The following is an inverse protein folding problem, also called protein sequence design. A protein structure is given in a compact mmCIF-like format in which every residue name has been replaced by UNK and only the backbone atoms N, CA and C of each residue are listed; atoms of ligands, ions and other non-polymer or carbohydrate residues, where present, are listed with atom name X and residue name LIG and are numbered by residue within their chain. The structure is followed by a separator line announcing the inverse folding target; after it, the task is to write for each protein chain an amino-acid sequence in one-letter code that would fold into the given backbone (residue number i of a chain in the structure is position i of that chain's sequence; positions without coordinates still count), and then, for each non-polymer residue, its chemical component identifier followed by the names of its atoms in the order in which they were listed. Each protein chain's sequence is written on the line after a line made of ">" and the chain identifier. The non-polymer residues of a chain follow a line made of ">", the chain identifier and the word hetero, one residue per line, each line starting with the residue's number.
data_IF_249575651989
#
_entry.id   IF_249575651989
#
_cell.length_a   1.000
_cell.length_b   1.000
_cell.length_c   1.000
_cell.angle_alpha   90.00
_cell.angle_beta   90.00
_cell.angle_gamma   90.00
#
_symmetry.space_group_name_H-M   'P 1'
#
loop_
_entity.id
_entity.type
_entity.pdbx_description
1 polymer ?
#
# COMPACT_ATOMS: atom_id res chain seq x y z
N UNK A 1 31.86 12.13 -19.52
CA UNK A 1 31.97 12.49 -18.18
C UNK A 1 30.91 12.52 -17.51
N UNK A 2 30.29 12.03 -16.67
CA UNK A 2 30.39 11.35 -14.80
C UNK A 2 29.09 10.31 -15.21
N UNK A 3 28.83 9.11 -15.67
CA UNK A 3 28.15 8.46 -15.34
C UNK A 3 28.12 7.58 -14.25
N UNK A 4 28.95 7.84 -13.41
CA UNK A 4 30.01 6.64 -12.67
C UNK A 4 29.50 7.34 -10.78
N UNK A 5 28.43 8.26 -10.72
CA UNK A 5 28.52 8.75 -9.49
C UNK A 5 27.48 8.02 -9.05
N UNK A 6 25.80 7.46 -9.33
CA UNK A 6 24.52 7.11 -8.84
C UNK A 6 24.39 5.81 -8.18
N UNK A 7 25.74 5.22 -8.81
CA UNK A 7 25.22 3.61 -8.27
C UNK A 7 26.07 3.48 -6.51
N UNK A 8 26.05 4.60 -6.19
CA UNK A 8 26.65 4.71 -4.71
C UNK A 8 26.13 5.04 -3.51
N UNK A 9 24.68 5.78 -4.11
CA UNK A 9 23.62 6.22 -3.42
C UNK A 9 22.44 5.55 -3.03
N UNK A 10 22.10 4.39 -3.73
CA UNK A 10 21.31 3.46 -3.12
C UNK A 10 21.72 2.79 -2.08
N UNK A 11 21.04 2.64 -1.13
CA UNK A 11 20.98 2.76 0.24
C UNK A 11 20.95 1.16 0.39
N UNK A 12 21.69 0.05 1.22
CA UNK A 12 21.84 -1.38 1.67
C UNK A 12 20.80 -1.57 1.18
N UNK A 13 19.59 -0.91 2.14
CA UNK A 13 18.59 -1.24 2.49
C UNK A 13 17.05 -1.00 1.25
N UNK A 14 17.58 -0.35 0.68
CA UNK A 14 16.88 -0.12 -1.12
C UNK A 14 17.24 -1.25 -1.97
N UNK A 15 18.41 -1.87 -2.08
CA UNK A 15 18.67 -3.09 -2.92
C UNK A 15 18.67 -4.43 -1.74
N UNK A 16 18.49 -4.35 -0.66
CA UNK A 16 17.69 -5.88 -0.04
C UNK A 16 16.02 -5.41 -0.47
N UNK A 17 15.66 -4.12 -0.28
CA UNK A 17 13.76 -4.47 -0.94
C UNK A 17 13.59 -4.81 -2.18
N UNK A 18 14.53 -4.41 -3.11
CA UNK A 18 14.87 -4.51 -4.61
C UNK A 18 14.89 -6.02 -4.57
N UNK A 19 16.43 -6.77 -3.88
CA UNK A 19 16.40 -8.26 -3.98
C UNK A 19 15.16 -9.09 -3.90
N UNK A 20 14.61 -8.84 -2.50
CA UNK A 20 13.33 -9.53 -2.02
C UNK A 20 11.93 -9.45 -3.54
N UNK A 21 12.07 -8.14 -4.22
CA UNK A 21 10.64 -7.72 -4.86
C UNK A 21 10.58 -8.57 -6.19
N UNK A 22 12.03 -8.80 -6.60
CA UNK A 22 12.51 -9.55 -7.67
C UNK A 22 12.59 -10.77 -7.16
N UNK A 23 12.79 -11.16 -6.12
CA UNK A 23 12.38 -12.59 -6.03
C UNK A 23 10.72 -13.05 -5.74
N UNK A 24 10.20 -12.32 -4.90
CA UNK A 24 8.73 -12.25 -4.80
C UNK A 24 8.08 -12.14 -6.09
N UNK A 25 8.13 -11.28 -7.06
CA UNK A 25 7.84 -11.19 -8.76
C UNK A 25 7.73 -12.52 -9.40
N UNK A 26 9.12 -13.27 -9.46
CA UNK A 26 9.45 -14.27 -10.01
C UNK A 26 8.82 -15.56 -9.01
N UNK A 27 8.24 -15.52 -8.00
CA UNK A 27 7.68 -16.16 -7.37
C UNK A 27 6.02 -16.15 -8.06
N UNK A 28 5.38 -14.84 -8.20
CA UNK A 28 4.03 -14.63 -8.10
C UNK A 28 4.27 -15.43 -9.27
N UNK A 29 5.22 -14.73 -10.35
CA UNK A 29 4.76 -15.22 -11.95
C UNK A 29 5.04 -17.01 -11.92
N UNK A 30 5.75 -17.89 -11.59
CA UNK A 30 5.58 -18.60 -11.15
C UNK A 30 4.57 -19.74 -10.81
N UNK A 31 4.20 -18.95 -9.74
CA UNK A 31 2.84 -19.63 -9.35
C UNK A 31 1.30 -19.88 -9.93
N UNK A 32 1.69 -18.66 -11.11
CA UNK A 32 0.41 -18.10 -11.96
C UNK A 32 0.64 -19.05 -12.89
N UNK A 33 2.30 -18.82 -13.84
CA UNK A 33 2.03 -19.28 -15.27
C UNK A 33 3.52 -20.55 -15.17
N UNK A 34 3.80 -21.33 -14.31
CA UNK A 34 3.97 -22.16 -14.28
C UNK A 34 5.58 -22.47 -15.02
N UNK A 35 6.14 -21.47 -14.72
CA UNK A 35 7.31 -21.03 -14.93
C UNK A 35 8.20 -19.93 -14.37
N UNK A 36 9.11 -20.28 -13.89
CA UNK A 36 9.70 -19.22 -13.03
C UNK A 36 10.98 -18.55 -13.56
N UNK A 37 10.45 -16.99 -14.09
CA UNK A 37 11.41 -16.19 -14.66
C UNK A 37 12.77 -16.18 -13.80
N UNK A 38 13.87 -15.44 -14.39
CA UNK A 38 15.23 -15.03 -13.81
C UNK A 38 14.27 -13.89 -13.43
N UNK A 39 15.00 -12.50 -12.87
CA UNK A 39 14.38 -11.76 -12.50
C UNK A 39 15.67 -10.00 -11.71
N UNK A 40 16.51 -9.97 -13.09
CA UNK A 40 17.81 -9.62 -12.26
C UNK A 40 17.55 -7.95 -12.75
N UNK A 41 17.97 -7.01 -11.66
CA UNK A 41 17.76 -5.68 -11.70
C UNK A 41 18.99 -5.25 -11.56
N UNK A 42 18.99 -3.80 -12.04
CA UNK A 42 20.05 -2.95 -12.27
C UNK A 42 19.39 -0.88 -11.49
N UNK A 43 20.44 -0.06 -11.13
CA UNK A 43 19.85 0.76 -10.81
C UNK A 43 19.59 1.77 -12.43
N UNK A 44 18.84 2.40 -12.09
CA UNK A 44 17.74 3.49 -13.89
C UNK A 44 17.86 4.84 -12.99
N UNK A 45 17.96 5.70 -13.85
CA UNK A 45 17.27 7.29 -13.64
C UNK A 45 16.43 7.62 -13.95
N UNK A 46 15.79 6.88 -15.55
CA UNK A 46 14.72 6.89 -15.89
C UNK A 46 14.18 5.61 -16.60
N UNK A 47 12.74 5.55 -17.09
CA UNK A 47 12.05 4.42 -17.33
C UNK A 47 12.40 4.44 -18.79
N UNK A 48 12.37 2.86 -19.13
CA UNK A 48 12.38 2.34 -20.96
C UNK A 48 11.74 3.48 -21.60
N UNK A 49 12.88 4.17 -23.13
CA UNK A 49 12.12 5.05 -24.12
C UNK A 49 11.29 4.00 -24.71
N UNK A 50 10.21 3.60 -24.78
CA UNK A 50 9.15 2.89 -24.70
C UNK A 50 7.84 3.83 -24.90
N UNK A 51 6.95 3.79 -26.25
CA UNK A 51 5.91 4.57 -26.50
C UNK A 51 4.55 3.95 -25.63
N UNK A 52 4.67 2.54 -25.47
CA UNK A 52 3.37 2.32 -24.45
C UNK A 52 3.36 1.59 -23.82
N UNK A 53 4.33 2.31 -22.04
CA UNK A 53 4.18 2.06 -20.90
C UNK A 53 3.02 1.76 -20.37
N UNK A 54 2.61 0.72 -19.52
CA UNK A 54 1.89 0.78 -18.60
C UNK A 54 2.60 1.43 -17.10
N UNK A 55 1.97 2.21 -16.74
CA UNK A 55 1.72 3.09 -15.17
C UNK A 55 0.99 2.55 -14.67
N UNK A 56 1.97 2.60 -13.34
CA UNK A 56 0.85 1.78 -12.18
C UNK A 56 2.08 2.15 -10.70
N UNK A 57 0.82 3.23 -10.14
CA UNK A 57 0.86 3.78 -8.59
C UNK A 57 0.81 2.87 -8.08
N UNK A 58 1.44 2.93 -7.03
CA UNK A 58 1.24 1.57 -5.92
C UNK A 58 1.58 2.58 -4.28
N UNK A 59 0.24 3.57 -3.55
CA UNK A 59 0.47 4.40 -2.58
C UNK A 59 0.76 2.82 -1.54
N UNK A 60 1.24 3.89 -0.34
CA UNK A 60 1.69 2.85 0.72
C UNK A 60 0.68 3.80 2.36
N UNK A 61 0.19 2.41 3.27
CA UNK A 61 -0.36 2.81 4.66
C UNK A 61 0.50 3.08 5.54
N UNK A 62 1.93 4.66 5.14
CA UNK A 62 2.77 4.80 5.82
C UNK A 62 2.96 6.28 6.12
N UNK A 63 2.42 6.93 4.79
CA UNK A 63 2.14 8.57 4.88
C UNK A 63 1.70 8.67 3.95
N UNK A 64 0.98 10.00 3.49
CA UNK A 64 0.61 10.40 2.15
C UNK A 64 1.83 10.84 0.85
N UNK A 65 2.04 10.05 -0.07
CA UNK A 65 2.82 10.48 -0.82
C UNK A 65 3.63 9.28 -1.00
N UNK A 66 3.89 8.26 0.17
CA UNK A 66 4.51 7.46 0.43
C UNK A 66 4.21 6.55 -0.92
N UNK A 67 5.06 6.07 -2.19
CA UNK A 67 4.09 5.04 -3.29
C UNK A 67 5.85 4.64 -4.00
N UNK A 68 5.04 3.83 -5.02
CA UNK A 68 6.07 3.65 -5.50
C UNK A 68 5.52 3.41 -7.03
N UNK A 69 6.25 3.88 -7.98
CA UNK A 69 5.50 3.41 -9.73
C UNK A 69 6.92 2.03 -10.56
N UNK A 70 5.44 1.79 -10.77
CA UNK A 70 6.04 0.98 -12.38
C UNK A 70 5.58 1.17 -13.27
N UNK A 71 6.75 1.33 -14.07
CA UNK A 71 6.57 1.63 -15.62
C UNK A 71 6.92 -0.14 -16.61
N UNK A 72 6.17 -0.27 -16.91
CA UNK A 72 5.96 -2.20 -17.79
C UNK A 72 5.37 -1.55 -19.44
N UNK A 73 6.89 -2.49 -20.06
CA UNK A 73 6.72 -2.10 -21.12
C UNK A 73 5.32 -3.46 -21.81
N UNK A 74 5.16 -2.69 -23.15
CA UNK A 74 3.49 -3.19 -23.68
C UNK A 74 4.02 -4.90 -24.00
N UNK A 75 4.86 -5.33 -24.34
CA UNK A 75 5.51 -6.06 -24.59
C UNK A 75 6.06 -7.34 -23.75
N UNK A 76 5.94 -6.49 -22.26
CA UNK A 76 6.53 -7.36 -21.29
C UNK A 76 5.14 -7.85 -20.18
N UNK A 77 4.07 -6.69 -20.28
CA UNK A 77 3.14 -7.24 -19.92
C UNK A 77 1.93 -8.01 -20.37
N UNK A 78 1.98 -7.86 -21.97
CA UNK A 78 1.53 -8.45 -22.71
C UNK A 78 1.88 -9.99 -22.85
N UNK A 79 2.98 -10.35 -22.93
CA UNK A 79 3.69 -11.82 -22.66
C UNK A 79 3.77 -12.39 -21.55
N UNK A 80 3.77 -11.60 -20.42
CA UNK A 80 3.25 -12.09 -19.00
C UNK A 80 2.03 -13.17 -18.54
N UNK A 81 1.24 -11.62 -18.96
CA UNK A 81 0.01 -12.19 -18.68
C UNK A 81 -0.50 -13.28 -19.79
N UNK A 82 -0.42 -13.01 -21.24
CA UNK A 82 -0.62 -14.26 -22.08
C UNK A 82 -0.19 -15.58 -21.98
N UNK A 83 1.10 -15.17 -21.14
CA UNK A 83 1.43 -16.87 -20.49
C UNK A 83 1.15 -17.50 -19.52
N UNK A 84 0.60 -16.43 -18.25
CA UNK A 84 -0.05 -17.17 -17.13
C UNK A 84 -1.72 -17.37 -17.83
N UNK A 85 -2.44 -16.80 -18.94
CA UNK A 85 -3.91 -17.27 -19.05
C UNK A 85 -3.48 -18.65 -19.70
N UNK A 86 -2.48 -18.82 -20.46
CA UNK A 86 -2.13 -20.04 -21.00
C UNK A 86 -2.07 -21.09 -20.81
N UNK A 87 -1.69 -21.14 -19.41
CA UNK A 87 -1.18 -21.56 -17.99
C UNK A 87 -2.38 -22.07 -17.31
N UNK A 88 -3.57 -21.18 -17.59
CA UNK A 88 -4.64 -21.00 -17.04
C UNK A 88 -5.28 -22.36 -18.07
N UNK A 89 -5.22 -22.49 -19.12
CA UNK A 89 -5.92 -23.23 -20.48
C UNK A 89 -6.99 -22.29 -21.05
N UNK A 90 -6.42 -21.52 -20.93
CA UNK A 90 -7.01 -20.53 -22.58
C UNK A 90 -6.31 -20.68 -23.76
N UNK A 91 -7.01 -21.12 -25.12
CA UNK A 91 -6.12 -21.36 -25.98
C UNK A 91 -5.83 -19.93 -26.62
N UNK A 92 -7.04 -19.31 -26.65
CA UNK A 92 -7.13 -17.53 -27.06
C UNK A 92 -6.93 -16.48 -25.85
N UNK A 93 -6.05 -15.14 -26.48
CA UNK A 93 -6.03 -14.38 -25.15
C UNK A 93 -5.89 -13.19 -25.68
N UNK A 94 -6.90 -12.47 -25.15
CA UNK A 94 -7.35 -10.87 -25.66
C UNK A 94 -6.43 -10.17 -24.78
N UNK A 95 -5.96 -9.06 -25.59
CA UNK A 95 -5.01 -7.81 -25.15
C UNK A 95 -5.56 -7.18 -23.41
N UNK A 96 -6.40 -7.25 -23.33
CA UNK A 96 -7.32 -6.61 -22.00
C UNK A 96 -7.28 -7.53 -21.02
N UNK A 97 -7.28 -8.83 -21.35
CA UNK A 97 -6.84 -10.24 -20.26
C UNK A 97 -5.69 -9.89 -19.76
N UNK A 98 -4.80 -10.09 -20.31
CA UNK A 98 -3.36 -10.60 -20.75
C UNK A 98 -3.12 -8.92 -19.91
N UNK A 99 -3.64 -8.04 -19.95
CA UNK A 99 -3.26 -6.51 -19.29
C UNK A 99 -3.69 -6.83 -17.53
N UNK A 100 -4.86 -6.88 -17.35
CA UNK A 100 -5.72 -7.47 -16.32
C UNK A 100 -5.03 -8.70 -15.37
N UNK A 101 -4.38 -9.57 -15.79
CA UNK A 101 -3.58 -10.59 -15.40
C UNK A 101 -2.17 -10.00 -14.66
N UNK A 102 -2.22 -8.97 -15.60
CA UNK A 102 -0.31 -8.32 -15.42
C UNK A 102 -0.43 -7.51 -14.43
N UNK A 103 -1.62 -6.83 -14.31
CA UNK A 103 -2.30 -5.88 -13.07
C UNK A 103 -2.01 -6.30 -11.74
N UNK A 104 -2.75 -7.65 -12.03
CA UNK A 104 -3.03 -8.82 -10.83
C UNK A 104 -1.59 -9.11 -10.14
N UNK A 105 -0.77 -9.48 -11.04
CA UNK A 105 0.31 -10.32 -10.87
C UNK A 105 1.69 -8.90 -10.10
N UNK A 106 1.52 -7.97 -10.65
CA UNK A 106 1.90 -6.96 -9.89
C UNK A 106 1.36 -6.28 -8.60
N UNK A 107 0.13 -6.03 -8.25
CA UNK A 107 -0.43 -5.97 -7.35
C UNK A 107 0.21 -7.16 -6.23
N UNK A 108 0.28 -8.46 -6.56
CA UNK A 108 0.07 -9.65 -5.94
C UNK A 108 1.87 -9.13 -5.04
N UNK A 109 2.57 -9.13 -6.03
CA UNK A 109 4.24 -8.83 -5.75
C UNK A 109 4.55 -7.25 -5.16
N UNK A 110 3.78 -6.57 -5.30
CA UNK A 110 4.05 -4.94 -4.59
C UNK A 110 3.79 -5.14 -2.68
N UNK A 111 2.29 -5.93 -2.76
CA UNK A 111 1.83 -6.32 -1.22
C UNK A 111 3.47 -7.30 -0.64
N UNK A 112 3.74 -7.87 -1.53
CA UNK A 112 5.05 -8.37 -1.00
C UNK A 112 6.22 -7.61 -0.37
N UNK A 113 6.02 -6.33 -1.71
CA UNK A 113 7.29 -5.41 -1.23
C UNK A 113 6.83 -4.60 -0.01
N UNK A 114 5.43 -4.52 0.29
CA UNK A 114 4.81 -3.53 1.18
C UNK A 114 5.42 -4.71 2.74
N UNK A 115 5.15 -5.63 2.37
CA UNK A 115 5.36 -6.61 4.14
C UNK A 115 7.21 -6.52 3.96
N UNK A 116 7.92 -6.22 3.23
CA UNK A 116 9.76 -6.02 3.02
C UNK A 116 9.99 -4.46 3.78
N UNK A 117 9.03 -3.32 3.13
CA UNK A 117 9.22 -2.11 3.62
C UNK A 117 8.76 -2.23 5.65
N UNK A 118 7.59 -3.03 5.89
CA UNK A 118 7.04 -3.25 7.16
C UNK A 118 8.24 -3.95 7.44
N UNK A 119 8.67 -4.42 7.49
CA UNK A 119 10.11 -5.42 8.63
C UNK A 119 11.00 -4.03 7.97
N UNK A 120 11.21 -3.32 7.24
CA UNK A 120 12.86 -2.45 7.41
C UNK A 120 12.22 -1.13 8.63
N UNK A 121 10.90 -0.39 8.11
CA UNK A 121 10.30 -0.06 9.54
C UNK A 121 10.12 -0.23 10.74
N UNK A 122 9.89 -1.78 11.17
CA UNK A 122 9.84 -1.97 12.31
C UNK A 122 8.09 -2.08 12.53
N UNK A 123 7.10 -1.86 11.95
CA UNK A 123 6.04 -1.91 11.50
C UNK A 123 4.67 -2.21 10.64
N UNK A 124 3.85 -2.49 10.95
CA UNK A 124 2.91 -3.23 9.40
C UNK A 124 2.82 -1.71 8.31
N UNK A 125 2.77 -2.25 7.15
CA UNK A 125 2.85 -1.28 6.12
C UNK A 125 2.15 -2.24 5.05
N UNK A 126 0.81 -1.90 4.51
CA UNK A 126 -0.01 -2.14 3.33
C UNK A 126 -0.20 -1.83 2.45
N UNK A 127 -0.78 -2.30 1.44
CA UNK A 127 -0.79 -1.46 0.06
C UNK A 127 -2.20 -0.53 0.47
N UNK A 128 -2.39 0.94 -0.41
CA UNK A 128 -3.82 1.17 -0.51
C UNK A 128 -3.93 0.42 -2.18
N UNK A 129 -4.97 1.01 -2.44
CA UNK A 129 -5.72 1.06 -3.83
C UNK A 129 -5.11 1.48 -5.11
N UNK A 130 -4.16 1.11 -5.63
CA UNK A 130 -3.25 1.03 -6.75
C UNK A 130 -4.02 2.05 -7.84
N UNK A 131 -3.48 2.98 -9.07
CA UNK A 131 -3.64 3.88 -9.72
C UNK A 131 -2.93 3.75 -11.17
N UNK A 132 -3.26 3.79 -12.08
CA UNK A 132 -2.98 3.94 -13.27
C UNK A 132 -2.31 5.26 -13.21
N UNK A 133 -1.22 5.86 -13.11
CA UNK A 133 -0.88 7.06 -13.06
C UNK A 133 0.78 6.83 -12.84
N UNK A 134 0.93 7.89 -14.32
CA UNK A 134 2.71 8.30 -13.98
C UNK A 134 3.33 9.31 -13.70
N UNK A 135 3.95 9.38 -12.82
CA UNK A 135 4.73 10.64 -11.84
C UNK A 135 4.92 11.69 -12.65
N UNK A 136 4.80 13.34 -11.57
CA UNK A 136 4.36 13.99 -12.94
C UNK A 136 6.25 14.47 -12.76
N UNK A 137 7.17 13.72 -11.99
CA UNK A 137 8.17 13.98 -11.96
C UNK A 137 9.05 12.74 -12.12
N UNK A 138 10.04 12.10 -12.65
CA UNK A 138 10.71 10.57 -12.27
C UNK A 138 11.32 11.41 -11.33
N UNK A 139 11.10 9.72 -9.97
CA UNK A 139 11.83 9.61 -8.84
C UNK A 139 13.67 9.45 -9.35
N UNK A 140 13.94 10.23 -8.36
CA UNK A 140 15.88 9.98 -8.07
C UNK A 140 16.43 8.63 -7.93
N UNK A 141 15.31 7.85 -7.13
CA UNK A 141 16.05 6.40 -6.72
C UNK A 141 15.16 5.37 -7.53
N UNK A 142 15.59 4.77 -8.26
CA UNK A 142 14.78 3.97 -9.14
C UNK A 142 15.51 2.55 -10.17
N UNK A 143 14.87 1.77 -10.21
CA UNK A 143 15.74 0.60 -10.83
C UNK A 143 15.09 0.07 -12.35
N UNK A 144 15.63 -0.66 -13.08
CA UNK A 144 15.19 -1.78 -14.02
C UNK A 144 15.48 -2.84 -13.88
N UNK A 145 13.88 -3.34 -14.00
CA UNK A 145 14.15 -5.20 -13.65
C UNK A 145 13.73 -5.92 -15.26
N UNK A 146 14.34 -6.61 -15.29
CA UNK A 146 14.34 -7.82 -16.92
C UNK A 146 14.00 -9.17 -16.06
N UNK A 147 12.67 -9.23 -16.91
CA UNK A 147 12.10 -10.82 -16.37
C UNK A 147 12.87 -11.57 -18.08
N UNK A 148 13.48 -13.01 -17.81
CA UNK A 148 13.75 -13.72 -18.69
C UNK A 148 13.43 -15.34 -18.38
N UNK A 149 12.78 -15.47 -18.87
CA UNK A 149 11.95 -17.30 -19.42
C UNK A 149 12.90 -17.69 -20.08
N UNK A 150 14.27 -18.93 -19.63
CA UNK A 150 15.20 -19.43 -20.25
C UNK A 150 15.87 -18.49 -21.36
N UNK A 151 15.53 -18.86 -22.38
CA UNK A 151 16.35 -17.85 -23.53
C UNK A 151 15.74 -16.42 -24.16
N UNK A 152 14.25 -16.58 -23.43
CA UNK A 152 13.21 -15.18 -23.92
C UNK A 152 13.60 -14.17 -22.65
N UNK A 153 14.20 -13.39 -23.35
CA UNK A 153 14.31 -12.12 -22.18
C UNK A 153 13.14 -10.66 -22.98
N UNK A 154 12.70 -10.32 -21.54
CA UNK A 154 11.86 -9.14 -21.92
C UNK A 154 12.00 -8.26 -21.64
N UNK A 155 11.56 -6.80 -22.53
CA UNK A 155 11.49 -5.58 -22.14
C UNK A 155 11.76 -4.87 -20.61
N UNK A 156 12.51 -4.82 -20.14
CA UNK A 156 12.85 -4.53 -18.78
C UNK A 156 11.84 -3.34 -18.14
N UNK A 157 11.19 -3.53 -17.35
CA UNK A 157 10.04 -2.58 -16.35
C UNK A 157 11.05 -2.07 -15.76
N UNK A 158 10.13 -0.91 -14.95
CA UNK A 158 11.06 0.25 -13.82
C UNK A 158 10.54 0.53 -12.79
N UNK A 159 11.02 0.81 -11.49
CA UNK A 159 10.19 0.66 -10.77
C UNK A 159 11.22 2.18 -9.84
N UNK A 160 10.05 2.82 -9.44
CA UNK A 160 11.25 4.33 -8.97
C UNK A 160 10.13 4.32 -7.56
N UNK A 161 11.14 4.88 -6.90
CA UNK A 161 10.45 5.28 -5.12
C UNK A 161 9.90 6.47 -4.76
N UNK A 162 9.06 7.34 -4.21
CA UNK A 162 9.20 8.37 -4.30
C UNK A 162 9.95 8.96 -2.83
N UNK A 163 9.93 10.45 -3.21
CA UNK A 163 11.23 11.35 -2.22
C UNK A 163 10.52 10.93 -0.79
N UNK A 164 9.34 10.62 -0.86
CA UNK A 164 8.65 10.35 0.83
C UNK A 164 8.59 9.53 1.46
N UNK A 165 8.74 8.39 0.68
CA UNK A 165 8.97 6.64 0.89
C UNK A 165 10.61 6.65 1.25
N UNK A 166 11.32 7.33 0.58
CA UNK A 166 12.87 7.30 0.63
C UNK A 166 13.57 8.23 1.93
N UNK A 167 12.58 9.03 2.14
CA UNK A 167 12.66 9.69 3.46
C UNK A 167 12.09 9.20 5.01
N UNK A 168 11.63 8.17 4.92
CA UNK A 168 10.86 6.90 5.80
C UNK A 168 12.19 6.00 5.84
N UNK A 169 12.79 5.20 4.72
CA UNK A 169 13.42 4.58 4.72
C UNK A 169 14.82 5.04 5.20
N UNK A 170 15.42 6.29 4.90
CA UNK A 170 17.00 6.93 5.15
C UNK A 170 16.77 7.33 6.75
N UNK A 171 15.88 7.39 7.40
CA UNK A 171 15.39 7.84 8.97
C UNK A 171 16.18 6.65 9.31
N UNK A 172 15.78 5.39 9.33
CA UNK A 172 15.80 4.35 9.77
C UNK A 172 17.65 3.72 9.73
N UNK A 173 18.08 4.01 8.60
CA UNK A 173 19.87 4.34 8.09
C UNK A 173 20.56 5.24 8.91
N UNK A 174 20.25 6.07 9.54
CA UNK A 174 21.01 7.47 10.47
C UNK A 174 21.31 7.05 12.36
N UNK A 175 20.85 5.90 12.36
CA UNK A 175 21.06 5.29 14.09
C UNK A 175 20.19 5.77 15.29
N UNK A 176 19.43 6.91 14.45
CA UNK A 176 18.23 7.89 15.79
C UNK A 176 17.24 6.78 15.80
N UNK A 177 17.60 5.54 16.99
CA UNK A 177 16.72 5.21 17.95
C UNK A 177 15.83 6.26 18.68
N UNK A 178 14.18 6.47 17.69
CA UNK A 178 13.53 7.02 18.57
C UNK A 178 13.44 6.47 19.74
N UNK A 179 14.05 7.43 21.13
CA UNK A 179 14.06 6.60 22.47
C UNK A 179 12.87 6.12 22.68
N UNK A 180 12.70 4.62 23.15
CA UNK A 180 11.41 3.63 23.42
C UNK A 180 11.28 5.14 25.06
N UNK A 181 9.91 5.25 25.25
CA UNK A 181 10.02 6.25 25.86
C UNK A 181 9.68 5.28 27.14
N UNK A 182 10.94 5.71 28.14
CA UNK A 182 10.86 4.79 29.39
C UNK A 182 9.94 4.71 30.62
N UNK A 183 9.39 3.72 30.28
CA UNK A 183 8.59 3.31 31.24
C UNK A 183 8.48 3.93 32.83
N UNK A 184 8.22 5.20 32.95
CA UNK A 184 8.27 6.12 34.34
C UNK A 184 6.93 5.12 35.11
N UNK A 185 7.58 4.55 36.05
CA UNK A 185 6.45 3.58 37.07
C UNK A 185 6.22 5.12 38.00
N UNK A 186 4.32 4.91 37.88
CA UNK A 186 4.06 6.30 38.49
C UNK A 186 3.82 5.92 39.83
N UNK A 187 4.70 6.69 40.78
CA UNK A 187 4.81 7.54 42.11
C UNK A 187 3.37 7.50 42.49
N UNK A 188 2.11 6.91 43.62
CA UNK A 188 1.08 7.32 43.96
C UNK A 188 1.68 9.10 44.79
N UNK A 189 0.61 9.94 44.38
CA UNK A 189 0.64 10.64 45.99
C UNK A 189 -0.87 11.13 45.20
N UNK A 190 -1.96 11.06 46.42
CA UNK A 190 -2.91 11.65 46.32
C UNK A 190 -3.40 13.36 46.36
N UNK A 191 -3.89 13.85 45.62
CA UNK A 191 -4.61 15.21 45.74
C UNK A 191 -5.31 15.72 44.58
N UNK A 192 -6.36 15.82 44.56
CA UNK A 192 -7.41 15.91 43.99
C UNK A 192 -7.52 17.32 43.07
N UNK A 193 -7.54 17.31 41.98
CA UNK A 193 -8.53 19.02 40.75
C UNK A 193 -8.84 18.26 39.68
N UNK A 194 -10.37 18.86 39.10
CA UNK A 194 -10.50 18.31 37.65
C UNK A 194 -9.59 19.75 36.88
N UNK A 195 -8.70 18.84 35.97
CA UNK A 195 -8.25 19.89 35.02
C UNK A 195 -8.63 19.86 33.71
N UNK A 196 -9.78 20.07 33.44
CA UNK A 196 -10.24 20.53 31.85
C UNK A 196 -9.33 20.90 31.20
N UNK A 197 -8.61 20.13 30.46
CA UNK A 197 -7.38 19.96 29.16
C UNK A 197 -8.27 21.14 28.42
N UNK A 198 -7.60 22.89 28.74
CA UNK A 198 -7.76 23.43 27.13
C UNK A 198 -6.91 22.81 26.10
N UNK A 199 -7.32 23.45 24.87
CA UNK A 199 -6.72 22.96 23.55
C UNK A 199 -5.29 24.11 23.33
N UNK A 200 -4.82 24.97 24.43
CA UNK A 200 -3.59 25.71 24.52
C UNK A 200 -2.66 25.90 24.53
N UNK A 201 -2.19 24.74 24.75
CA UNK A 201 -0.67 24.23 24.90
C UNK A 201 -0.16 23.19 24.45
N UNK A 202 -0.39 23.27 23.30
CA UNK A 202 0.25 22.08 21.88
C UNK A 202 1.51 23.01 21.54
N UNK A 203 2.82 22.18 21.35
CA UNK A 203 4.00 22.48 20.76
C UNK A 203 3.71 23.65 19.03
N UNK A 204 4.06 23.78 18.70
CA UNK A 204 4.31 24.35 17.39
C UNK A 204 4.51 23.70 16.19
N UNK A 205 4.70 22.77 16.37
CA UNK A 205 4.96 21.28 15.95
C UNK A 205 3.68 20.56 15.08
N UNK A 206 2.38 20.63 16.34
CA UNK A 206 1.46 19.96 16.38
C UNK A 206 0.29 20.99 15.41
N UNK A 207 0.94 21.88 14.78
CA UNK A 207 -0.59 23.06 14.13
C UNK A 207 -0.08 22.26 13.09
N UNK A 208 0.86 21.43 12.52
CA UNK A 208 1.07 21.09 11.02
C UNK A 208 0.35 19.85 10.42
N UNK A 209 0.26 19.18 11.96
CA UNK A 209 -0.84 17.87 11.71
C UNK A 209 -1.99 18.38 11.51
N UNK A 210 -2.65 19.24 12.31
CA UNK A 210 -4.48 19.57 12.04
C UNK A 210 -4.67 19.81 10.63
N UNK A 211 -3.97 20.42 9.79
CA UNK A 211 -4.36 20.45 8.18
C UNK A 211 -4.14 19.15 7.75
N UNK A 212 -4.20 17.99 8.17
CA UNK A 212 -3.95 16.83 7.54
C UNK A 212 -4.83 16.15 7.51
N UNK A 213 -5.57 16.03 5.35
CA UNK A 213 -6.89 14.77 5.40
C UNK A 213 -6.69 13.69 5.67
N UNK A 214 -7.64 12.73 6.43
CA UNK A 214 -7.83 12.03 6.65
C UNK A 214 -8.83 11.03 5.89
N UNK A 215 -8.76 9.74 5.28
CA UNK A 215 -9.91 9.29 4.83
C UNK A 215 -10.58 8.59 5.92
N UNK A 216 -12.42 9.06 5.77
CA UNK A 216 -13.15 8.41 7.03
C UNK A 216 -14.10 7.87 6.04
N UNK A 217 -13.98 6.37 6.60
CA UNK A 217 -15.25 5.33 6.38
C UNK A 217 -16.10 4.94 7.31
N UNK A 218 -17.30 4.90 6.85
CA UNK A 218 -18.00 4.35 7.77
C UNK A 218 -18.47 2.83 7.43
N UNK A 219 -18.46 2.11 8.20
CA UNK A 219 -18.54 0.50 8.16
C UNK A 219 -20.23 0.37 9.04
N UNK A 220 -21.01 -0.37 7.76
CA UNK A 220 -22.05 -1.15 8.26
C UNK A 220 -22.59 -1.99 9.10
N UNK A 221 -21.78 -2.33 8.85
CA UNK A 221 -21.43 -4.25 9.29
C UNK A 221 -20.53 -5.20 8.25
N UNK A 222 -20.62 -6.47 9.17
CA UNK A 222 -19.40 -7.20 8.53
C UNK A 222 -20.34 -8.76 8.22
N UNK A 223 -19.40 -9.19 7.02
CA UNK A 223 -20.46 -10.89 7.30
C UNK A 223 -19.28 -11.87 6.46
N UNK A 224 -19.37 -13.02 6.94
CA UNK A 224 -18.04 -13.96 6.03
C UNK A 224 -19.32 -14.91 5.58
N UNK A 225 -19.04 -15.20 4.29
CA UNK A 225 -19.57 -15.64 3.37
C UNK A 225 -18.56 -16.85 3.04
N UNK A 226 -19.23 -18.36 2.74
CA UNK A 226 -18.28 -19.16 2.17
C UNK A 226 -17.82 -18.85 0.51
N UNK A 227 -16.60 -19.11 0.45
CA UNK A 227 -16.27 -18.45 -1.31
C UNK A 227 -17.14 -19.49 -2.32
N UNK A 228 -17.62 -20.46 -2.31
CA UNK A 228 -18.55 -20.87 -3.16
C UNK A 228 -20.18 -20.42 -3.14
N UNK A 229 -20.40 -19.30 -2.26
CA UNK A 229 -21.62 -18.69 -1.91
C UNK A 229 -21.03 -17.02 -2.71
N UNK A 230 -19.69 -16.45 -2.22
CA UNK A 230 -19.41 -15.45 -3.07
C UNK A 230 -19.19 -15.47 -4.65
N UNK A 231 -18.86 -16.75 -5.09
CA UNK A 231 -18.37 -16.94 -6.46
C UNK A 231 -19.77 -17.18 -7.57
N UNK A 232 -21.31 -17.03 -6.62
CA UNK A 232 -22.48 -17.31 -7.00
C UNK A 232 -23.26 -15.91 -6.81
N UNK A 233 -22.35 -14.48 -6.28
CA UNK A 233 -23.17 -13.51 -6.21
C UNK A 233 -23.19 -13.29 -7.86
N UNK A 234 -24.31 -12.47 -8.18
CA UNK A 234 -24.99 -11.48 -8.96
C UNK A 234 -25.52 -10.35 -9.07
N UNK A 235 -25.84 -9.43 -10.23
CA UNK A 235 -26.66 -8.02 -9.97
C UNK A 235 -27.61 -8.41 -9.54
N UNK A 236 -28.03 -7.63 -8.58
CA UNK A 236 -29.59 -8.39 -7.71
C UNK A 236 -29.04 -9.05 -6.47
N UNK A 237 -28.11 -9.52 -5.85
CA UNK A 237 -27.73 -10.67 -5.17
C UNK A 237 -27.83 -9.99 -3.31
N UNK A 238 -28.32 -10.17 -2.34
CA UNK A 238 -28.72 -9.46 -1.17
C UNK A 238 -27.84 -10.37 -0.59
N UNK A 239 -26.88 -9.52 0.50
CA UNK A 239 -25.58 -10.06 1.58
C UNK A 239 -26.22 -9.23 2.68
N UNK A 240 -26.63 -10.28 3.24
CA UNK A 240 -27.47 -9.84 4.35
C UNK A 240 -25.91 -9.50 5.70
N UNK A 241 -25.75 -8.55 6.38
CA UNK A 241 -24.57 -8.17 7.28
C UNK A 241 -24.79 -8.69 8.85
N UNK A 242 -24.07 -8.63 9.63
CA UNK A 242 -24.49 -9.14 10.68
C UNK A 242 -24.77 -8.00 12.21
N UNK A 243 -25.20 -7.07 11.48
CA UNK A 243 -25.71 -6.08 12.55
C UNK A 243 -27.56 -5.59 11.64
N UNK A 244 -27.86 -5.11 13.09
CA UNK A 244 -29.73 -4.87 13.05
C UNK A 244 -29.55 -3.71 12.74
N UNK A 245 -30.79 -3.03 11.71
CA UNK A 245 -31.04 -1.42 11.40
C UNK A 245 -31.05 -0.72 12.05
N UNK A 246 -31.17 -0.95 13.69
CA UNK A 246 -30.78 0.32 14.19
C UNK A 246 -29.42 0.47 14.77
N UNK A 247 -28.94 -0.39 15.04
CA UNK A 247 -27.47 -0.48 15.66
C UNK A 247 -26.96 0.78 15.14
N UNK A 248 -25.76 1.38 15.87
CA UNK A 248 -24.88 2.49 15.67
C UNK A 248 -23.94 2.03 14.64
N UNK A 249 -23.34 2.62 13.69
CA UNK A 249 -22.59 2.76 12.60
C UNK A 249 -21.42 2.55 12.91
N UNK A 250 -20.25 1.93 12.55
CA UNK A 250 -19.36 2.26 12.83
C UNK A 250 -18.06 3.64 11.95
N UNK A 251 -17.64 4.59 12.28
CA UNK A 251 -16.42 5.64 11.73
C UNK A 251 -15.47 5.50 12.23
N UNK A 252 -14.62 4.95 11.25
CA UNK A 252 -13.76 4.67 11.11
C UNK A 252 -12.58 5.29 10.35
N UNK A 253 -11.39 5.83 10.94
CA UNK A 253 -10.23 6.69 10.24
C UNK A 253 -8.68 5.43 10.27
N UNK A 254 -8.33 5.53 8.64
CA UNK A 254 -7.12 4.70 9.04
C UNK A 254 -7.70 2.96 9.55
N UNK A 255 -9.20 2.98 9.00
CA UNK A 255 -9.33 1.87 9.64
C UNK A 255 -9.72 1.38 11.36
N UNK A 256 -8.43 2.46 12.08
CA UNK A 256 -9.21 2.73 13.46
C UNK A 256 -10.61 3.15 13.83
N UNK A 257 -11.81 2.45 14.64
CA UNK A 257 -12.56 2.82 15.08
C UNK A 257 -12.63 3.88 15.94
N UNK A 258 -13.06 4.94 15.51
CA UNK A 258 -13.16 6.88 16.24
C UNK A 258 -14.37 7.03 16.92
N UNK A 259 -15.60 6.60 16.02
CA UNK A 259 -16.94 6.58 16.81
C UNK A 259 -18.00 6.18 16.54
N UNK A 260 -19.33 5.95 16.87
CA UNK A 260 -20.47 5.41 16.68
C UNK A 260 -21.27 6.16 16.29
N UNK A 261 -22.07 5.82 15.19
CA UNK A 261 -23.08 7.08 14.98
C UNK A 261 -24.42 6.35 14.14
N UNK A 262 -25.38 7.27 13.80
CA UNK A 262 -26.65 6.69 13.16
C UNK A 262 -26.38 7.64 11.76
N UNK A 263 -26.65 6.68 11.29
CA UNK A 263 -26.76 7.11 9.82
C UNK A 263 -28.12 8.17 9.29
N UNK A 264 -27.28 8.72 8.68
CA UNK A 264 -28.50 9.96 8.58
C UNK A 264 -28.86 10.83 7.05
N UNK A 265 -29.28 11.18 6.83
CA UNK A 265 -29.90 11.93 5.16
C UNK A 265 -29.41 13.80 5.10
N UNK A 266 -28.35 13.88 4.61
CA UNK A 266 -28.03 15.00 4.73
C UNK A 266 -28.28 15.99 3.47
N UNK A 267 -29.00 16.99 2.48
CA UNK A 267 -29.49 17.22 1.40
C UNK A 267 -29.04 16.49 0.53
N UNK A 268 -29.52 14.86 0.45
CA UNK A 268 -29.46 14.16 -0.31
C UNK A 268 -28.45 12.97 -0.38
N UNK A 269 -27.44 13.58 0.52
CA UNK A 269 -26.52 12.45 0.67
C UNK A 269 -26.40 11.85 2.12
N UNK A 270 -25.66 10.79 2.26
CA UNK A 270 -25.56 9.43 3.25
C UNK A 270 -24.63 10.45 4.45
N UNK A 271 -24.69 11.08 5.86
CA UNK A 271 -24.12 11.04 6.71
C UNK A 271 -24.18 10.57 8.36
N UNK A 272 -23.24 10.49 9.08
CA UNK A 272 -23.02 10.04 10.48
C UNK A 272 -23.54 11.11 10.74
N UNK A 273 -24.51 11.01 11.92
CA UNK A 273 -24.78 11.52 13.10
C UNK A 273 -24.01 11.16 14.46
N UNK A 274 -22.85 11.32 15.01
CA UNK A 274 -22.05 10.74 15.85
C UNK A 274 -22.57 10.51 16.97
N UNK A 275 -22.96 9.95 17.85
CA UNK A 275 -23.42 9.28 19.35
C UNK A 275 -22.55 9.03 20.15
N UNK A 276 -21.17 8.62 19.71
CA UNK A 276 -19.97 8.25 20.95
C UNK A 276 -19.20 8.25 19.91
N UNK A 277 -17.96 9.17 20.87
CA UNK A 277 -16.48 9.33 20.54
C UNK A 277 -16.21 8.29 21.27
N UNK A 278 -15.12 7.25 20.60
CA UNK A 278 -14.42 6.07 21.42
C UNK A 278 -13.16 6.45 21.86
N UNK A 279 -12.53 6.32 23.40
CA UNK A 279 -11.57 6.78 24.14
C UNK A 279 -10.29 6.75 23.24
N UNK A 280 -9.29 7.64 23.70
CA UNK A 280 -7.85 7.66 23.59
C UNK A 280 -7.41 6.52 23.50
N UNK A 281 -7.69 5.40 24.90
CA UNK A 281 -6.94 4.53 25.19
C UNK A 281 -7.55 3.28 24.64
N UNK A 282 -8.86 3.45 24.06
CA UNK A 282 -9.69 2.14 23.24
C UNK A 282 -8.94 2.13 21.59
N UNK A 283 -8.99 3.80 20.89
CA UNK A 283 -8.09 3.76 19.95
C UNK A 283 -7.17 2.95 20.20
N UNK A 284 -5.76 3.27 21.11
CA UNK A 284 -4.74 2.39 20.97
C UNK A 284 -4.60 0.77 20.79
N UNK A 285 -5.92 0.29 21.98
CA UNK A 285 -6.02 -1.05 21.57
C UNK A 285 -6.74 -1.53 20.50
N UNK A 286 -7.35 -1.19 19.37
CA UNK A 286 -7.93 -1.25 18.39
C UNK A 286 -6.81 -1.35 17.01
N UNK A 287 -5.35 -1.17 17.19
CA UNK A 287 -4.26 -0.80 16.48
C UNK A 287 -3.72 -2.50 17.01
N UNK A 288 -4.28 -3.45 16.27
CA UNK A 288 -3.52 -5.13 16.73
C UNK A 288 -3.94 -5.77 15.39
#
# INVERSE_FOLDING_TARGET
>A
MSAGGDLNQMTEQIRGLLDGWAVGLAEVVASMADQKPEVPWEAATAPPAEPDLLWWEQPFQIAPGAAVWVATPRTTWEYVGTLTLKAAGLETVETNEARNTWLEILGQSLSGLARSIGGVLGREVTCEAGVEHAPETHPETAASLSLSFGEASQSPLWIGFSPKLMEFLSHLAGGEAVDAVQAHTPQTDAGGESATARFGDMPPTMDLLLDVELPVSVSFGKTELLLKDVLKLTTGSIVELNRGVNEPVEVLVNHCLIARGEVVVVEGNYGVRIQQIVSRADRLRSVR
#
